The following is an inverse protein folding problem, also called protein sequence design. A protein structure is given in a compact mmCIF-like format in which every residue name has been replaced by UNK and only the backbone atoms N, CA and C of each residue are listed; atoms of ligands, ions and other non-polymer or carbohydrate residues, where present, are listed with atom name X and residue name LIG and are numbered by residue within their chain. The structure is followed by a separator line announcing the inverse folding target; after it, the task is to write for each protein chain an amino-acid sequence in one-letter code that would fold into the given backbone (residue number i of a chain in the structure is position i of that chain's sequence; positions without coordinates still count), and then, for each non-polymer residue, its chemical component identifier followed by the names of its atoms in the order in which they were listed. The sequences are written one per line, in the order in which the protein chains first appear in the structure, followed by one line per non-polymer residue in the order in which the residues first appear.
data_IF_546891952671
#
_entry.id   IF_546891952671
#
_cell.length_a   1.000
_cell.length_b   1.000
_cell.length_c   1.000
_cell.angle_alpha   90.00
_cell.angle_beta   90.00
_cell.angle_gamma   90.00
#
_symmetry.space_group_name_H-M   'P 1'
#
loop_
_entity.id
_entity.type
_entity.pdbx_description
1 polymer ?
#
# COMPACT_ATOMS: atom_id res chain seq x y z
N UNK A 1 -0.88 27.42 59.95
CA UNK A 1 0.02 26.71 59.26
C UNK A 1 -0.94 25.34 58.71
N UNK A 2 -1.83 24.89 59.34
CA UNK A 2 -2.81 23.56 58.91
C UNK A 2 -3.74 23.62 58.12
N UNK A 3 -4.22 24.93 57.97
CA UNK A 3 -5.47 25.95 57.43
C UNK A 3 -4.80 25.31 55.42
N UNK A 4 -3.69 26.23 55.80
CA UNK A 4 -3.23 26.17 54.50
C UNK A 4 -2.29 25.15 53.84
N UNK A 5 -2.28 23.95 54.49
CA UNK A 5 -2.20 22.83 53.95
C UNK A 5 -3.43 22.22 53.17
N UNK A 6 -4.46 22.17 54.39
CA UNK A 6 -5.69 21.76 54.39
C UNK A 6 -6.20 21.98 52.48
N UNK A 7 -6.11 23.54 52.56
CA UNK A 7 -6.82 24.27 51.35
C UNK A 7 -5.60 23.75 49.76
N UNK A 8 -4.39 23.45 50.39
CA UNK A 8 -3.58 23.13 49.48
C UNK A 8 -4.08 21.49 48.74
N UNK A 9 -4.32 20.83 49.40
CA UNK A 9 -4.49 19.62 49.20
C UNK A 9 -6.03 19.24 48.67
N UNK A 10 -6.96 19.96 49.28
CA UNK A 10 -8.22 20.30 48.33
C UNK A 10 -8.58 20.42 47.07
N UNK A 11 -7.19 21.85 46.73
CA UNK A 11 -6.70 22.20 45.47
C UNK A 11 -6.19 21.05 44.33
N UNK A 12 -4.82 20.45 44.74
CA UNK A 12 -4.72 19.55 44.26
C UNK A 12 -5.30 18.48 44.07
N UNK A 13 -6.21 17.72 45.05
CA UNK A 13 -7.26 16.58 44.71
C UNK A 13 -7.84 17.15 43.22
N UNK A 14 -9.13 18.19 43.80
CA UNK A 14 -9.49 18.75 42.54
C UNK A 14 -8.63 18.87 41.24
N UNK A 15 -7.67 19.24 41.08
CA UNK A 15 -6.78 19.56 39.73
C UNK A 15 -6.53 17.79 39.57
N UNK A 16 -6.44 16.66 40.24
CA UNK A 16 -6.06 15.39 39.81
C UNK A 16 -7.71 14.74 39.06
N UNK A 17 -8.86 15.41 39.32
CA UNK A 17 -10.15 15.25 39.18
C UNK A 17 -10.47 15.47 37.86
N UNK A 18 -9.89 16.73 37.54
CA UNK A 18 -10.02 17.43 36.18
C UNK A 18 -9.01 17.02 35.61
N UNK A 19 -7.77 16.53 35.40
CA UNK A 19 -6.79 15.99 34.91
C UNK A 19 -7.67 14.30 34.52
N UNK A 20 -8.04 14.02 35.51
CA UNK A 20 -8.42 12.29 35.16
C UNK A 20 -9.76 12.40 34.24
N UNK A 21 -10.67 13.59 34.09
CA UNK A 21 -11.28 13.54 33.36
C UNK A 21 -10.80 13.93 31.50
N UNK A 22 -10.05 15.15 31.55
CA UNK A 22 -9.15 15.60 30.46
C UNK A 22 -8.91 14.15 29.83
N UNK A 23 -7.82 13.83 30.71
CA UNK A 23 -7.63 12.01 29.83
C UNK A 23 -8.30 11.13 29.71
N UNK A 24 -9.64 11.32 30.26
CA UNK A 24 -10.56 10.47 29.30
C UNK A 24 -11.17 10.72 28.44
N UNK A 25 -11.22 12.31 28.45
CA UNK A 25 -12.21 12.83 27.08
C UNK A 25 -11.20 12.43 25.67
N UNK A 26 -9.80 13.10 26.32
CA UNK A 26 -9.20 13.08 25.21
C UNK A 26 -8.91 11.22 24.77
N UNK A 27 -8.90 10.39 25.81
CA UNK A 27 -9.12 8.76 24.97
C UNK A 27 -9.94 8.45 24.08
N UNK A 28 -11.28 9.15 24.56
CA UNK A 28 -12.90 8.77 23.47
C UNK A 28 -12.43 10.12 22.17
N UNK A 29 -11.84 10.74 22.61
CA UNK A 29 -11.62 11.43 21.13
C UNK A 29 -10.45 10.88 19.83
N UNK A 30 -9.45 10.47 20.75
CA UNK A 30 -8.81 9.74 19.99
C UNK A 30 -8.94 8.64 19.30
N UNK A 31 -9.76 7.79 20.11
CA UNK A 31 -10.09 6.10 19.69
C UNK A 31 -11.75 6.69 18.51
N UNK A 32 -12.25 7.77 18.23
CA UNK A 32 -13.17 8.35 17.52
C UNK A 32 -12.01 8.60 16.46
N UNK A 33 -11.30 8.97 16.53
CA UNK A 33 -10.49 9.56 15.29
C UNK A 33 -10.00 8.52 14.82
N UNK A 34 -9.60 7.51 15.40
CA UNK A 34 -8.98 6.32 14.59
C UNK A 34 -9.66 5.71 13.79
N UNK A 35 -10.99 5.63 14.50
CA UNK A 35 -12.20 4.94 13.65
C UNK A 35 -12.49 5.93 12.31
N UNK A 36 -12.41 7.08 12.29
CA UNK A 36 -12.84 7.79 11.23
C UNK A 36 -11.62 8.02 10.02
N UNK A 37 -10.31 8.01 10.61
CA UNK A 37 -9.07 7.91 9.68
C UNK A 37 -9.20 6.44 9.35
N UNK A 38 -9.30 5.05 9.72
CA UNK A 38 -9.44 3.85 9.13
C UNK A 38 -10.41 3.68 8.21
N UNK A 39 -11.92 4.41 8.33
CA UNK A 39 -13.01 4.45 7.52
C UNK A 39 -12.76 4.96 6.02
N UNK A 40 -11.90 6.26 6.43
CA UNK A 40 -11.91 6.93 5.17
C UNK A 40 -10.68 6.25 4.56
N UNK A 41 -9.50 5.55 5.19
CA UNK A 41 -8.66 4.79 4.39
C UNK A 41 -9.36 3.90 3.62
N UNK A 42 -10.14 3.10 4.24
CA UNK A 42 -10.79 1.99 3.37
C UNK A 42 -11.34 2.69 2.09
N UNK A 43 -12.01 3.87 2.15
CA UNK A 43 -12.96 4.26 1.20
C UNK A 43 -12.13 5.16 0.42
N UNK A 44 -11.01 5.84 0.47
CA UNK A 44 -10.05 6.30 -0.51
C UNK A 44 -9.13 5.42 -1.18
N UNK A 45 -8.40 4.15 -0.31
CA UNK A 45 -7.80 3.61 -0.83
C UNK A 45 -8.34 1.74 -0.90
N UNK A 46 -9.93 1.60 -1.90
CA UNK A 46 -10.25 0.81 -2.15
C UNK A 46 -9.44 -0.23 -2.65
N UNK A 47 -8.25 -1.40 -1.83
CA UNK A 47 -7.44 -2.40 -2.41
C UNK A 47 -8.23 -3.30 -3.37
N UNK A 48 -7.87 -3.11 -4.71
CA UNK A 48 -8.25 -3.91 -5.50
C UNK A 48 -8.07 -5.48 -4.73
N UNK A 49 -8.56 -6.32 -4.95
CA UNK A 49 -8.65 -7.71 -4.50
C UNK A 49 -7.87 -8.21 -5.30
N UNK A 50 -6.44 -9.16 -5.19
CA UNK A 50 -5.75 -9.38 -6.20
C UNK A 50 -6.66 -9.84 -7.56
N UNK A 51 -6.06 -9.05 -8.37
CA UNK A 51 -6.00 -9.03 -10.17
C UNK A 51 -4.77 -8.75 -10.22
N UNK A 52 -3.82 -9.72 -10.35
CA UNK A 52 -2.53 -9.85 -11.28
C UNK A 52 -2.97 -9.06 -12.58
N UNK A 53 -2.44 -8.55 -13.31
CA UNK A 53 -2.68 -8.34 -14.50
C UNK A 53 -2.18 -9.34 -15.12
N UNK A 54 -1.91 -10.34 -15.30
CA UNK A 54 -1.57 -11.58 -15.37
C UNK A 54 -3.02 -12.30 -16.51
N UNK A 55 -3.09 -11.55 -17.30
CA UNK A 55 -3.73 -11.97 -18.76
C UNK A 55 -2.29 -12.81 -19.32
N UNK A 56 -1.74 -14.20 -18.66
CA UNK A 56 -1.10 -15.31 -19.09
C UNK A 56 -0.79 -15.27 -20.44
N UNK A 57 -0.52 -14.65 -21.48
CA UNK A 57 -0.23 -15.01 -22.84
C UNK A 57 0.99 -15.83 -23.00
N UNK A 58 0.26 -17.06 -23.07
CA UNK A 58 0.78 -18.26 -23.50
C UNK A 58 1.96 -18.00 -24.54
N UNK A 59 3.84 -18.10 -24.08
CA UNK A 59 5.01 -17.92 -25.00
C UNK A 59 4.62 -18.78 -26.40
N UNK A 60 4.65 -17.80 -27.45
CA UNK A 60 4.16 -18.73 -28.63
C UNK A 60 5.41 -19.21 -29.43
N UNK A 61 6.76 -19.19 -28.73
CA UNK A 61 8.03 -19.80 -28.44
C UNK A 61 7.56 -21.41 -27.90
N UNK A 62 6.26 -21.36 -27.17
CA UNK A 62 6.42 -22.53 -26.83
C UNK A 62 6.08 -23.87 -27.81
N UNK A 63 5.89 -24.05 -28.89
CA UNK A 63 6.24 -24.58 -29.91
C UNK A 63 7.49 -24.35 -30.29
N UNK A 64 8.31 -25.47 -29.20
CA UNK A 64 10.14 -26.00 -29.57
C UNK A 64 8.89 -27.06 -30.06
N UNK A 65 9.76 -27.58 -31.09
CA UNK A 65 10.29 -28.56 -31.27
C UNK A 65 10.80 -29.68 -30.08
N UNK A 66 10.18 -29.21 -28.85
CA UNK A 66 10.72 -29.95 -27.56
C UNK A 66 11.06 -29.26 -26.85
N UNK A 67 10.54 -29.81 -25.09
CA UNK A 67 9.96 -29.34 -24.01
C UNK A 67 9.86 -28.00 -23.44
N UNK A 68 10.75 -27.14 -23.42
CA UNK A 68 11.07 -26.15 -22.30
C UNK A 68 11.51 -24.65 -23.15
N UNK A 69 10.58 -23.90 -23.97
CA UNK A 69 10.16 -23.02 -24.40
C UNK A 69 9.74 -21.90 -23.18
N UNK A 70 10.54 -21.32 -22.85
CA UNK A 70 9.81 -20.23 -21.96
C UNK A 70 10.26 -18.74 -22.68
N UNK A 71 9.11 -18.25 -23.12
CA UNK A 71 9.43 -16.24 -23.32
C UNK A 71 8.91 -15.55 -21.86
N UNK A 72 9.86 -14.51 -21.85
CA UNK A 72 9.80 -13.81 -21.05
C UNK A 72 9.20 -12.29 -22.14
N UNK A 73 7.65 -11.93 -21.71
CA UNK A 73 6.98 -11.15 -22.07
C UNK A 73 7.68 -9.96 -21.04
N UNK A 74 7.86 -8.80 -21.53
CA UNK A 74 8.40 -7.75 -20.94
C UNK A 74 7.35 -6.66 -20.84
N UNK A 75 6.73 -6.17 -20.05
CA UNK A 75 5.80 -4.61 -20.16
C UNK A 75 6.06 -3.42 -19.22
N UNK A 76 6.50 -2.71 -19.71
CA UNK A 76 6.39 -1.60 -18.85
C UNK A 76 5.81 -0.67 -18.11
N UNK A 77 5.98 -0.40 -16.86
CA UNK A 77 4.43 0.19 -16.00
C UNK A 77 3.69 1.19 -16.91
N UNK A 78 4.54 2.08 -17.78
CA UNK A 78 3.65 3.07 -18.55
C UNK A 78 2.65 2.55 -19.59
N UNK A 79 2.28 1.31 -19.83
CA UNK A 79 1.40 0.84 -20.95
C UNK A 79 2.01 0.80 -22.40
N UNK A 80 2.84 1.25 -22.70
CA UNK A 80 3.56 1.53 -23.81
C UNK A 80 4.12 0.01 -24.45
N UNK A 81 3.43 0.08 -25.54
CA UNK A 81 4.04 -1.07 -26.44
C UNK A 81 5.70 -0.98 -27.00
N UNK A 82 6.61 -1.72 -26.63
CA UNK A 82 8.06 -1.40 -27.60
C UNK A 82 7.56 -1.51 -29.10
N UNK A 83 7.06 -0.90 -29.40
CA UNK A 83 7.40 -1.51 -30.94
C UNK A 83 9.15 -1.86 -31.59
N UNK A 84 8.58 -3.31 -31.77
CA UNK A 84 9.79 -3.62 -32.17
C UNK A 84 10.53 -3.44 -33.68
N UNK A 85 11.46 -2.31 -33.53
CA UNK A 85 12.71 -2.33 -34.99
C UNK A 85 13.68 -3.11 -34.79
N UNK A 86 13.15 -4.27 -35.36
CA UNK A 86 14.02 -5.09 -35.95
C UNK A 86 13.75 -6.06 -37.23
N UNK A 87 13.46 -5.29 -38.40
CA UNK A 87 14.04 -5.94 -39.74
C UNK A 87 15.42 -5.79 -39.28
N UNK A 88 15.75 -7.24 -39.07
CA UNK A 88 17.23 -7.40 -39.23
C UNK A 88 17.42 -8.09 -40.55
N UNK A 89 17.49 -7.72 -41.83
CA UNK A 89 18.11 -8.15 -42.77
C UNK A 89 19.40 -8.62 -42.94
N UNK A 90 19.08 -10.23 -42.67
CA UNK A 90 20.50 -10.61 -42.77
C UNK A 90 20.19 -11.87 -44.47
N UNK A 91 21.30 -10.84 -45.17
CA UNK A 91 21.87 -11.10 -46.39
C UNK A 91 22.60 -12.42 -45.90
N UNK A 92 22.07 -13.60 -46.32
CA UNK A 92 22.78 -15.06 -46.80
C UNK A 92 23.31 -15.06 -48.28
N UNK A 93 24.35 -14.45 -48.65
CA UNK A 93 24.95 -14.74 -50.05
C UNK A 93 25.80 -16.98 -49.34
N UNK A 94 25.01 -17.18 -50.65
CA UNK A 94 25.21 -18.53 -50.72
C UNK A 94 26.81 -18.72 -51.44
N UNK A 95 27.27 -19.73 -50.37
CA UNK A 95 28.97 -20.38 -51.26
C UNK A 95 28.34 -21.80 -51.48
N UNK A 96 28.45 -22.18 -52.64
CA UNK A 96 28.19 -23.40 -53.54
C UNK A 96 30.18 -23.89 -53.11
#
# INVERSE_FOLDING_TARGET
MLERVLQNQERSDTSMKNMIELVGSHTVSIQKLEMQMRDLSREQNPKQKGTLPSDTITNPKGSGSGPTSHCMAITTRSGKILQGENELVVEVEDSE
#
